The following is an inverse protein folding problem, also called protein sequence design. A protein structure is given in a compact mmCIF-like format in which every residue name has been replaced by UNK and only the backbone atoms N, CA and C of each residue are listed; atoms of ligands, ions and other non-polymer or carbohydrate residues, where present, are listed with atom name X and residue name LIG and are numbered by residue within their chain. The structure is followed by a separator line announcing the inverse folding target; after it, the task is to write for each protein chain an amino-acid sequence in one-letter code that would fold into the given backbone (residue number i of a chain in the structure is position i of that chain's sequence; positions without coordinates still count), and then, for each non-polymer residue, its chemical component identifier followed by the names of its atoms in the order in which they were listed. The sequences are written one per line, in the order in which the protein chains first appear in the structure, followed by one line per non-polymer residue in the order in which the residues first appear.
data_IF_166131314164
#
_entry.id   IF_166131314164
#
_cell.length_a   1.000
_cell.length_b   1.000
_cell.length_c   1.000
_cell.angle_alpha   90.00
_cell.angle_beta   90.00
_cell.angle_gamma   90.00
#
_symmetry.space_group_name_H-M   'P 1'
#
loop_
_entity.id
_entity.type
_entity.pdbx_description
1 polymer ?
#
# COMPACT_ATOMS: atom_id res chain seq x y z
N UNK A 1 -2.03 -10.12 -6.90
CA UNK A 1 -2.05 -11.44 -6.61
C UNK A 1 -1.94 -12.49 -7.41
N UNK A 2 -1.46 -13.86 -7.02
CA UNK A 2 -1.48 -14.99 -8.08
C UNK A 2 -2.34 -15.64 -8.14
N UNK A 3 -2.99 -15.36 -9.68
CA UNK A 3 -3.98 -16.54 -10.23
C UNK A 3 -4.02 -17.82 -9.13
N UNK A 4 -2.64 -18.79 -9.28
CA UNK A 4 -2.76 -20.17 -8.97
C UNK A 4 -3.29 -20.26 -6.91
N UNK A 5 -2.61 -19.24 -6.35
CA UNK A 5 -3.33 -19.52 -5.21
C UNK A 5 -4.66 -19.10 -5.03
N UNK A 6 -5.62 -18.22 -5.89
CA UNK A 6 -6.75 -18.26 -5.80
C UNK A 6 -7.86 -18.96 -6.06
N UNK A 7 -7.02 -19.78 -7.77
CA UNK A 7 -8.01 -20.88 -8.15
C UNK A 7 -7.64 -21.97 -7.33
N UNK A 8 -5.88 -22.57 -6.24
CA UNK A 8 -6.24 -23.54 -5.42
C UNK A 8 -7.07 -23.23 -3.91
N UNK A 9 -6.97 -22.34 -3.64
CA UNK A 9 -8.53 -22.00 -2.87
C UNK A 9 -9.51 -21.91 -3.05
N UNK A 10 -10.05 -21.68 -4.03
CA UNK A 10 -11.40 -21.94 -4.33
C UNK A 10 -11.52 -23.20 -4.45
N UNK A 11 -10.78 -23.69 -5.28
CA UNK A 11 -10.98 -25.38 -5.48
C UNK A 11 -10.71 -26.46 -4.09
N UNK A 12 -10.46 -26.35 -3.58
CA UNK A 12 -9.85 -26.77 -1.86
C UNK A 12 -11.04 -25.71 -0.74
N UNK A 13 -11.58 -24.90 -1.07
CA UNK A 13 -12.62 -24.10 -0.26
C UNK A 13 -13.14 -25.00 0.93
N UNK A 14 -13.07 -24.77 2.01
CA UNK A 14 -14.08 -25.52 2.93
C UNK A 14 -15.32 -24.44 2.96
N UNK A 15 -16.09 -25.36 2.89
CA UNK A 15 -17.98 -25.22 2.27
C UNK A 15 -18.08 -23.62 3.65
N UNK A 16 -17.68 -23.89 4.80
CA UNK A 16 -18.13 -22.75 5.69
C UNK A 16 -16.97 -21.63 5.58
N UNK A 17 -16.12 -21.21 4.49
CA UNK A 17 -15.51 -20.12 4.33
C UNK A 17 -15.80 -19.22 3.02
N UNK A 18 -15.36 -18.10 3.14
CA UNK A 18 -15.68 -16.65 1.85
C UNK A 18 -14.39 -16.41 1.89
N UNK A 19 -13.58 -16.29 0.43
CA UNK A 19 -12.40 -15.83 0.40
C UNK A 19 -12.69 -14.54 -0.18
N UNK A 20 -11.42 -13.49 0.44
CA UNK A 20 -11.85 -11.91 -0.27
C UNK A 20 -10.56 -11.78 -0.66
N UNK A 21 -10.14 -11.28 -1.75
CA UNK A 21 -8.61 -10.88 -2.23
C UNK A 21 -8.48 -9.87 -2.60
N UNK A 22 -7.33 -9.20 -2.29
CA UNK A 22 -7.40 -7.46 -2.53
C UNK A 22 -6.79 -7.55 -4.13
N UNK A 23 -7.53 -6.57 -4.93
CA UNK A 23 -6.82 -6.36 -5.97
C UNK A 23 -5.83 -5.59 -6.26
N UNK A 24 -4.63 -6.24 -6.90
CA UNK A 24 -3.17 -5.49 -6.73
C UNK A 24 -3.81 -3.92 -7.99
N UNK A 25 -4.82 -3.89 -8.22
CA UNK A 25 -4.88 -2.93 -9.80
C UNK A 25 -5.81 -1.57 -8.92
N UNK A 26 -6.73 -2.25 -8.35
CA UNK A 26 -8.10 -1.25 -7.79
C UNK A 26 -8.13 -1.37 -6.18
N UNK A 27 -7.02 -1.96 -5.42
CA UNK A 27 -7.40 -1.79 -3.91
C UNK A 27 -9.05 -2.02 -3.66
N UNK A 28 -9.39 -2.85 -4.38
CA UNK A 28 -10.93 -3.66 -3.92
C UNK A 28 -11.22 -4.96 -3.49
N UNK A 29 -11.48 -5.42 -3.21
CA UNK A 29 -12.23 -6.80 -2.70
C UNK A 29 -12.73 -7.60 -3.84
N UNK A 30 -11.86 -8.41 -4.06
CA UNK A 30 -12.83 -9.33 -4.88
C UNK A 30 -12.71 -10.76 -4.44
N UNK A 31 -14.28 -11.41 -4.83
CA UNK A 31 -14.20 -12.56 -3.93
C UNK A 31 -15.03 -13.43 -5.41
N UNK A 32 -14.12 -14.53 -5.69
CA UNK A 32 -14.17 -15.91 -6.77
C UNK A 32 -15.31 -16.85 -6.33
N UNK A 33 -15.77 -17.54 -7.29
CA UNK A 33 -16.18 -18.57 -7.24
C UNK A 33 -17.60 -18.69 -6.48
N UNK A 34 -17.79 -19.57 -5.90
CA UNK A 34 -18.59 -20.01 -4.52
C UNK A 34 -18.52 -18.66 -3.37
N UNK A 35 -17.13 -18.42 -2.81
CA UNK A 35 -16.83 -16.92 -2.10
C UNK A 35 -17.90 -16.21 -2.75
N UNK A 36 -17.39 -15.72 -3.93
CA UNK A 36 -18.56 -14.75 -4.79
C UNK A 36 -19.75 -14.63 -4.54
N UNK A 37 -20.41 -15.69 -4.31
CA UNK A 37 -21.91 -16.18 -4.08
C UNK A 37 -22.31 -15.90 -2.64
N UNK A 38 -21.44 -15.92 -1.70
CA UNK A 38 -21.34 -16.00 -0.45
C UNK A 38 -21.79 -14.47 -0.41
N UNK A 39 -20.26 -14.03 -0.44
CA UNK A 39 -20.31 -12.31 -0.20
C UNK A 39 -21.48 -11.83 -0.71
N UNK A 40 -22.11 -12.14 -1.90
CA UNK A 40 -23.08 -11.56 -2.72
C UNK A 40 -24.31 -11.75 -1.67
N UNK A 41 -24.56 -12.69 -0.97
CA UNK A 41 -25.91 -13.14 -0.60
C UNK A 41 -25.91 -12.61 0.34
N UNK A 42 -24.93 -12.40 1.46
CA UNK A 42 -24.60 -11.57 2.62
C UNK A 42 -24.87 -9.94 2.22
N UNK A 43 -24.34 -9.51 1.60
CA UNK A 43 -24.05 -8.38 1.09
C UNK A 43 -25.42 -7.72 0.99
N UNK A 44 -26.05 -8.75 -0.41
CA UNK A 44 -27.80 -7.92 -0.61
C UNK A 44 -28.59 -7.85 0.90
N UNK A 45 -28.72 -9.21 1.87
CA UNK A 45 -29.55 -9.12 2.90
C UNK A 45 -29.19 -7.82 3.50
N UNK A 46 -27.64 -7.78 3.51
CA UNK A 46 -27.60 -6.26 5.06
C UNK A 46 -27.65 -4.97 3.98
N UNK A 47 -27.83 -5.02 2.72
CA UNK A 47 -28.28 -3.93 2.10
C UNK A 47 -27.09 -3.22 1.67
N UNK A 48 -25.99 -3.67 1.61
CA UNK A 48 -24.60 -3.05 1.09
C UNK A 48 -24.31 -3.36 -0.48
N UNK A 49 -23.78 -2.56 -1.10
CA UNK A 49 -23.38 -2.18 -2.12
C UNK A 49 -22.21 -3.42 -3.18
N UNK A 50 -22.38 -4.44 -3.72
CA UNK A 50 -21.64 -5.12 -4.24
C UNK A 50 -21.90 -5.37 -6.07
N UNK A 51 -20.50 -5.17 -6.76
CA UNK A 51 -20.67 -4.96 -8.31
C UNK A 51 -20.54 -6.92 -8.74
N UNK A 52 -21.28 -7.70 -9.56
CA UNK A 52 -21.26 -8.60 -9.50
C UNK A 52 -20.85 -9.10 -10.92
N UNK A 53 -19.71 -9.76 -11.48
CA UNK A 53 -19.36 -9.91 -13.04
C UNK A 53 -19.05 -11.23 -13.11
N UNK A 54 -18.90 -11.66 -14.72
CA UNK A 54 -17.40 -12.68 -14.74
C UNK A 54 -16.16 -12.60 -15.58
N UNK A 55 -15.31 -12.93 -14.54
CA UNK A 55 -13.80 -12.52 -14.88
C UNK A 55 -13.60 -13.87 -15.92
N UNK A 56 -13.35 -13.44 -17.01
CA UNK A 56 -12.62 -14.19 -18.24
C UNK A 56 -11.29 -14.31 -18.28
N UNK A 57 -10.68 -13.72 -16.95
CA UNK A 57 -9.50 -14.12 -16.79
C UNK A 57 -9.23 -15.33 -16.40
N UNK A 58 -9.74 -15.49 -14.94
CA UNK A 58 -10.22 -16.87 -14.17
C UNK A 58 -11.04 -17.65 -14.52
N UNK A 59 -12.07 -17.12 -15.73
CA UNK A 59 -12.66 -18.18 -15.83
C UNK A 59 -14.05 -18.78 -14.81
N UNK A 60 -14.32 -17.74 -14.13
CA UNK A 60 -15.28 -17.91 -13.10
C UNK A 60 -16.14 -16.52 -12.18
N UNK A 61 -16.87 -16.70 -12.00
CA UNK A 61 -17.88 -15.27 -11.46
C UNK A 61 -16.89 -15.13 -10.01
N UNK A 62 -17.37 -13.51 -10.42
CA UNK A 62 -16.73 -12.59 -9.02
C UNK A 62 -17.88 -11.64 -8.49
N UNK A 63 -17.61 -11.56 -7.27
CA UNK A 63 -18.47 -10.06 -6.66
C UNK A 63 -17.31 -9.33 -6.10
N UNK A 64 -17.33 -8.04 -6.61
CA UNK A 64 -16.80 -7.27 -6.07
C UNK A 64 -17.15 -6.24 -4.81
N UNK A 65 -16.38 -5.68 -3.81
CA UNK A 65 -16.95 -5.13 -2.83
C UNK A 65 -16.12 -3.90 -2.23
N UNK A 66 -16.51 -2.88 -1.80
CA UNK A 66 -15.48 -1.41 -1.34
C UNK A 66 -14.92 -2.18 -0.04
N UNK A 67 -14.11 -1.10 0.04
CA UNK A 67 -12.86 -1.43 1.32
C UNK A 67 -13.89 -0.88 2.67
N UNK A 68 -15.08 0.02 2.51
CA UNK A 68 -15.80 -0.22 3.20
C UNK A 68 -16.49 -1.23 3.93
N UNK A 69 -17.23 -2.12 2.75
CA UNK A 69 -18.36 -3.11 3.09
C UNK A 69 -17.52 -3.78 3.60
N UNK A 70 -15.84 -4.28 3.04
CA UNK A 70 -15.07 -5.29 3.80
C UNK A 70 -15.15 -4.77 5.62
N UNK A 71 -14.62 -3.52 5.94
CA UNK A 71 -14.55 -3.14 7.41
C UNK A 71 -15.79 -3.34 7.65
N UNK A 72 -16.85 -3.23 7.42
CA UNK A 72 -18.52 -3.49 8.28
C UNK A 72 -18.19 -5.33 8.44
N UNK A 73 -17.88 -5.96 7.22
CA UNK A 73 -17.60 -7.17 7.87
C UNK A 73 -16.75 -7.89 8.58
N UNK A 74 -16.19 -7.29 8.50
CA UNK A 74 -14.74 -7.38 9.69
C UNK A 74 -15.18 -7.28 11.29
N UNK A 75 -16.11 -6.24 11.41
CA UNK A 75 -16.83 -5.84 12.73
C UNK A 75 -18.30 -7.37 12.87
N UNK A 76 -18.52 -7.43 11.20
CA UNK A 76 -19.93 -8.12 11.94
C UNK A 76 -19.62 -9.41 11.75
N UNK A 77 -18.62 -10.51 11.30
CA UNK A 77 -18.23 -11.68 11.46
C UNK A 77 -16.88 -11.88 11.47
N UNK A 78 -16.87 -12.98 11.77
CA UNK A 78 -15.81 -13.80 12.39
C UNK A 78 -14.65 -14.16 10.92
N UNK A 79 -13.48 -13.64 11.34
CA UNK A 79 -12.06 -13.69 10.49
C UNK A 79 -11.20 -15.10 11.32
N UNK A 80 -11.16 -15.74 9.70
CA UNK A 80 -10.46 -17.03 10.25
C UNK A 80 -8.80 -17.00 9.70
N UNK A 81 -8.71 -16.25 8.61
CA UNK A 81 -7.51 -16.59 8.31
C UNK A 81 -7.55 -14.68 7.81
N UNK A 82 -6.26 -13.94 7.80
CA UNK A 82 -6.10 -12.72 7.34
C UNK A 82 -4.57 -12.67 7.17
N UNK A 83 -4.49 -12.03 5.57
CA UNK A 83 -2.80 -11.97 4.88
C UNK A 83 -3.37 -10.28 4.75
N UNK A 84 -2.97 -9.21 5.44
CA UNK A 84 -2.74 -8.02 5.64
C UNK A 84 -2.56 -7.45 4.41
N UNK A 85 -3.70 -7.25 3.07
CA UNK A 85 -3.82 -6.26 2.53
C UNK A 85 -3.80 -7.18 0.88
N UNK A 86 -4.11 -8.65 1.55
CA UNK A 86 -3.95 -9.56 0.28
C UNK A 86 -5.20 -10.16 -0.02
N UNK A 87 -5.04 -10.84 1.44
CA UNK A 87 -7.04 -12.02 1.65
C UNK A 87 -7.25 -11.87 2.91
N UNK A 88 -8.61 -12.06 2.93
CA UNK A 88 -8.92 -11.94 4.54
C UNK A 88 -9.95 -13.47 3.66
N UNK A 89 -10.21 -14.38 5.11
CA UNK A 89 -10.86 -15.12 5.00
C UNK A 89 -12.16 -15.21 6.09
N UNK A 90 -13.32 -14.92 5.67
CA UNK A 90 -14.72 -14.66 6.53
C UNK A 90 -15.31 -16.27 7.13
N UNK A 91 -16.06 -16.91 8.03
CA UNK A 91 -16.89 -17.58 8.07
C UNK A 91 -18.12 -17.38 7.80
N UNK A 92 -18.63 -18.58 6.71
CA UNK A 92 -19.85 -18.26 6.15
C UNK A 92 -21.20 -18.16 7.21
N UNK A 93 -21.24 -17.07 7.63
CA UNK A 93 -23.07 -17.26 8.45
C UNK A 93 -23.87 -18.13 8.22
N UNK A 94 -24.35 -19.10 9.12
CA UNK A 94 -25.14 -20.11 9.15
C UNK A 94 -26.57 -19.54 8.52
N UNK A 95 -27.28 -18.38 8.25
CA UNK A 95 -27.95 -17.86 8.06
C UNK A 95 -28.11 -17.72 6.11
N UNK A 96 -27.07 -17.83 5.46
CA UNK A 96 -26.55 -17.89 4.38
C UNK A 96 -26.98 -19.48 3.60
N UNK A 97 -27.80 -19.74 3.33
CA UNK A 97 -28.52 -21.21 2.69
C UNK A 97 -28.64 -21.08 0.69
N UNK A 98 -28.15 -21.69 0.78
CA UNK A 98 -28.49 -21.73 -1.25
C UNK A 98 -28.00 -23.02 -1.82
N UNK A 99 -29.08 -23.42 -2.44
CA UNK A 99 -28.36 -24.83 -2.82
C UNK A 99 -27.31 -24.77 -4.35
N UNK A 100 -26.26 -25.23 -4.76
CA UNK A 100 -25.71 -26.08 -5.63
C UNK A 100 -26.06 -25.75 -6.71
N UNK A 101 -27.25 -26.08 -7.43
CA UNK A 101 -27.85 -25.42 -8.64
C UNK A 101 -28.32 -23.75 -8.35
N UNK A 102 -28.36 -23.23 -7.32
CA UNK A 102 -28.82 -21.93 -7.54
C UNK A 102 -27.39 -20.77 -7.57
N UNK A 103 -26.23 -21.64 -6.95
CA UNK A 103 -24.82 -20.88 -7.54
C UNK A 103 -25.06 -21.37 -9.10
N UNK A 104 -25.06 -22.99 -9.89
CA UNK A 104 -24.77 -22.59 -11.14
C UNK A 104 -25.72 -21.59 -12.10
N UNK A 105 -26.65 -21.69 -11.52
CA UNK A 105 -27.94 -21.03 -12.13
C UNK A 105 -27.60 -19.44 -12.74
N UNK A 106 -26.84 -19.32 -11.00
CA UNK A 106 -26.22 -17.95 -10.94
C UNK A 106 -25.33 -17.12 -12.11
N UNK A 107 -24.56 -18.50 -12.14
CA UNK A 107 -22.76 -18.92 -13.09
C UNK A 107 -23.41 -18.10 -14.05
N UNK A 108 -23.90 -19.09 -14.83
CA UNK A 108 -24.66 -18.99 -15.76
C UNK A 108 -25.29 -18.29 -16.67
N UNK A 109 -26.05 -17.29 -15.70
CA UNK A 109 -26.63 -16.07 -15.80
C UNK A 109 -25.13 -15.01 -16.12
N UNK A 110 -24.28 -15.05 -15.25
CA UNK A 110 -23.49 -14.18 -15.39
C UNK A 110 -22.54 -14.20 -16.36
N UNK A 111 -21.74 -15.36 -16.98
CA UNK A 111 -21.48 -16.23 -17.83
C UNK A 111 -22.30 -15.75 -19.64
N UNK A 112 -23.50 -15.53 -19.68
CA UNK A 112 -24.43 -15.11 -20.77
C UNK A 112 -24.24 -13.70 -20.42
N UNK A 113 -24.75 -12.86 -19.53
CA UNK A 113 -24.47 -11.45 -19.69
C UNK A 113 -23.17 -10.87 -19.78
N UNK A 114 -22.30 -11.99 -19.82
CA UNK A 114 -21.13 -11.37 -20.33
C UNK A 114 -20.88 -11.76 -21.82
N UNK A 115 -21.75 -13.11 -22.19
CA UNK A 115 -21.23 -13.02 -23.40
C UNK A 115 -22.20 -12.12 -24.49
N UNK A 116 -22.98 -11.07 -23.91
CA UNK A 116 -23.85 -10.36 -24.77
C UNK A 116 -23.45 -9.10 -24.98
N UNK A 117 -21.99 -8.92 -23.99
CA UNK A 117 -21.52 -7.55 -24.25
C UNK A 117 -22.07 -6.36 -23.18
N UNK A 118 -22.89 -7.14 -22.71
CA UNK A 118 -23.53 -5.99 -21.51
C UNK A 118 -22.75 -5.77 -20.40
N UNK A 119 -21.88 -6.45 -20.43
CA UNK A 119 -21.27 -6.75 -19.03
C UNK A 119 -19.45 -6.93 -19.08
N UNK A 120 -19.09 -6.86 -20.62
CA UNK A 120 -17.55 -7.01 -20.59
C UNK A 120 -17.12 -5.86 -19.85
N UNK A 121 -16.69 -6.86 -18.00
CA UNK A 121 -16.20 -6.11 -17.06
C UNK A 121 -14.46 -6.78 -16.99
N UNK A 122 -13.71 -6.36 -17.73
CA UNK A 122 -12.26 -6.51 -17.31
C UNK A 122 -12.24 -6.11 -15.81
N UNK A 123 -11.45 -7.15 -15.05
CA UNK A 123 -11.10 -6.38 -13.44
C UNK A 123 -10.91 -4.77 -13.83
N UNK A 124 -10.41 -4.16 -14.53
CA UNK A 124 -10.39 -2.85 -15.25
C UNK A 124 -11.45 -1.95 -15.15
N UNK A 125 -12.19 -2.18 -15.85
CA UNK A 125 -13.43 -1.83 -16.14
C UNK A 125 -14.42 -1.86 -15.12
N UNK A 126 -14.96 -2.72 -14.13
CA UNK A 126 -15.75 -3.12 -13.08
C UNK A 126 -15.51 -1.81 -12.13
N UNK A 127 -14.39 -1.43 -12.21
CA UNK A 127 -14.08 -0.01 -11.40
C UNK A 127 -14.41 1.29 -11.17
N UNK A 128 -14.75 1.44 -13.01
CA UNK A 128 -14.91 2.79 -13.54
C UNK A 128 -16.01 3.35 -13.61
N UNK A 129 -17.05 2.98 -13.53
CA UNK A 129 -18.51 3.28 -14.52
C UNK A 129 -19.52 3.25 -13.02
N UNK A 130 -19.58 2.25 -12.07
CA UNK A 130 -20.72 2.03 -10.97
C UNK A 130 -20.74 2.95 -10.05
N UNK A 131 -19.05 2.86 -9.63
CA UNK A 131 -18.75 3.62 -8.26
C UNK A 131 -19.17 4.89 -7.99
N UNK A 132 -20.13 5.55 -6.69
CA UNK A 132 -19.67 7.33 -6.54
C UNK A 132 -18.50 7.79 -7.04
N UNK A 133 -18.44 8.52 -8.38
CA UNK A 133 -17.60 9.60 -8.88
C UNK A 133 -16.81 10.39 -7.51
N UNK A 134 -15.81 9.85 -7.38
CA UNK A 134 -14.78 10.56 -5.96
C UNK A 134 -14.51 9.25 -5.17
N UNK A 135 -14.96 8.01 -5.37
CA UNK A 135 -14.70 7.22 -4.06
C UNK A 135 -13.17 6.16 -4.04
N UNK A 136 -13.08 6.04 -5.56
CA UNK A 136 -11.61 4.82 -6.63
C UNK A 136 -10.86 5.86 -6.78
N UNK A 137 -9.59 5.50 -6.87
CA UNK A 137 -8.53 6.11 -7.31
C UNK A 137 -7.53 4.96 -7.47
N UNK A 138 -7.32 5.06 -8.76
CA UNK A 138 -6.65 4.05 -10.01
C UNK A 138 -5.41 4.87 -10.16
N UNK A 139 -4.07 3.55 -10.31
CA UNK A 139 -2.72 4.04 -10.51
C UNK A 139 -2.62 4.31 -11.49
N UNK A 140 -2.26 5.80 -11.72
CA UNK A 140 -2.54 6.70 -13.08
C UNK A 140 -1.39 5.63 -14.10
N UNK A 141 -0.43 4.81 -13.93
CA UNK A 141 0.38 4.33 -14.67
C UNK A 141 0.25 2.98 -15.08
N UNK A 142 0.20 2.53 -16.71
CA UNK A 142 -0.15 1.22 -16.98
C UNK A 142 0.90 0.07 -16.67
N UNK A 143 0.56 -1.03 -16.46
CA UNK A 143 1.33 -2.25 -16.11
C UNK A 143 2.84 -2.04 -16.84
N UNK A 144 2.91 -1.84 -17.90
CA UNK A 144 4.09 -1.93 -18.97
C UNK A 144 4.92 -0.73 -17.79
N UNK A 145 4.57 0.72 -18.28
CA UNK A 145 4.94 1.87 -17.17
C UNK A 145 5.38 1.23 -15.75
N UNK A 146 4.81 0.78 -14.69
CA UNK A 146 4.93 -0.20 -13.43
C UNK A 146 6.56 -0.92 -13.74
N UNK A 147 6.55 -2.19 -14.87
CA UNK A 147 7.39 -2.93 -15.17
C UNK A 147 8.89 -2.21 -14.90
N UNK A 148 8.45 -1.15 -16.01
CA UNK A 148 9.68 -0.04 -16.84
C UNK A 148 10.20 0.63 -15.47
N UNK A 149 9.60 0.97 -14.54
CA UNK A 149 9.86 1.81 -13.23
C UNK A 149 10.79 0.83 -12.38
N UNK A 150 10.04 0.01 -12.04
CA UNK A 150 10.78 -1.20 -11.38
C UNK A 150 12.01 -1.23 -12.11
N UNK A 151 12.42 -2.07 -13.10
CA UNK A 151 13.45 -2.32 -13.40
C UNK A 151 14.61 -0.74 -13.60
N UNK A 152 13.89 0.20 -13.90
CA UNK A 152 14.80 1.78 -13.59
C UNK A 152 15.53 2.01 -12.11
N UNK A 153 14.27 1.99 -11.96
CA UNK A 153 14.54 1.63 -10.17
C UNK A 153 15.95 0.66 -9.40
N UNK A 154 15.39 -0.25 -9.90
CA UNK A 154 17.00 -1.42 -9.76
C UNK A 154 18.54 -0.84 -10.00
N UNK A 155 18.34 -0.13 -11.31
CA UNK A 155 19.33 -0.18 -12.14
C UNK A 155 19.91 1.23 -11.22
N UNK A 156 19.27 2.11 -11.29
CA UNK A 156 19.60 3.07 -10.18
C UNK A 156 19.70 3.09 -9.20
N UNK A 157 18.95 2.63 -8.23
CA UNK A 157 19.88 2.37 -6.75
C UNK A 157 21.15 1.56 -6.64
N UNK A 158 21.53 -0.01 -8.20
CA UNK A 158 22.39 -0.23 -7.95
C UNK A 158 23.80 0.83 -8.38
N UNK A 159 23.63 2.01 -9.08
CA UNK A 159 24.48 2.82 -9.71
C UNK A 159 24.63 3.60 -8.41
N UNK A 160 23.55 4.13 -7.75
CA UNK A 160 23.53 4.97 -6.69
C UNK A 160 24.38 4.31 -5.14
N UNK A 161 23.72 3.11 -5.06
CA UNK A 161 24.46 1.89 -4.08
C UNK A 161 26.51 2.20 -3.78
N UNK A 162 26.77 2.08 -5.54
CA UNK A 162 28.18 2.12 -6.08
C UNK A 162 29.00 3.63 -5.55
N UNK A 163 28.52 4.14 -6.07
CA UNK A 163 28.84 5.73 -6.22
C UNK A 163 28.61 6.27 -4.73
N UNK A 164 27.21 6.27 -3.77
CA UNK A 164 27.65 6.19 -2.53
C UNK A 164 28.08 5.56 -1.13
N UNK A 165 28.59 4.40 -1.69
CA UNK A 165 29.35 3.20 -0.68
C UNK A 165 30.22 3.76 -0.17
N UNK A 166 31.62 4.68 -0.59
CA UNK A 166 32.41 5.22 0.43
C UNK A 166 31.79 6.20 1.25
N UNK A 167 31.11 7.07 1.04
CA UNK A 167 30.32 8.12 1.85
C UNK A 167 29.28 7.11 2.87
N UNK A 168 28.61 6.00 2.79
CA UNK A 168 28.24 5.76 3.30
C UNK A 168 28.62 4.26 4.59
N UNK A 169 30.03 4.07 4.52
CA UNK A 169 31.37 4.00 4.85
C UNK A 169 31.57 4.70 6.16
N UNK A 170 31.94 5.91 5.38
CA UNK A 170 32.15 7.15 6.76
C UNK A 170 31.14 7.46 6.97
N UNK A 171 29.88 7.19 6.98
CA UNK A 171 28.66 7.48 8.02
C UNK A 171 28.88 6.61 8.93
N UNK A 172 28.55 5.26 8.72
CA UNK A 172 29.05 3.94 9.51
C UNK A 172 30.04 4.31 10.47
N UNK A 173 30.89 4.50 10.38
CA UNK A 173 32.38 4.79 11.16
C UNK A 173 31.94 5.99 12.51
N UNK A 174 31.36 7.03 11.51
CA UNK A 174 31.29 8.10 12.16
C UNK A 174 30.13 7.96 13.39
N UNK A 175 28.97 7.03 13.24
CA UNK A 175 28.03 6.85 14.00
C UNK A 175 28.76 5.66 15.20
N UNK A 176 29.54 4.55 14.71
CA UNK A 176 30.42 4.17 15.37
C UNK A 176 31.44 4.95 16.92
N UNK A 177 31.61 5.76 16.24
CA UNK A 177 32.46 6.42 16.90
C UNK A 177 32.08 7.71 17.83
N UNK A 178 30.72 7.82 17.42
CA UNK A 178 29.68 8.84 18.14
C UNK A 178 29.05 8.24 19.49
N UNK A 179 28.81 6.93 19.48
CA UNK A 179 28.29 6.35 21.12
C UNK A 179 28.34 5.15 20.98
N UNK A 180 29.56 4.37 19.60
CA UNK A 180 29.48 2.96 20.17
C UNK A 180 27.99 1.76 19.69
N UNK A 181 27.06 2.49 19.38
CA UNK A 181 26.17 2.06 19.25
C UNK A 181 25.57 0.90 17.56
N UNK A 182 24.90 0.88 17.29
CA UNK A 182 24.37 0.02 16.08
C UNK A 182 24.33 1.19 15.05
N UNK A 183 25.29 0.76 13.90
CA UNK A 183 25.01 2.08 13.02
C UNK A 183 23.75 2.27 12.10
N UNK A 184 22.91 1.11 11.66
CA UNK A 184 22.31 1.12 10.85
C UNK A 184 21.09 0.44 11.65
N UNK A 185 19.80 1.13 11.54
CA UNK A 185 18.05 1.71 12.43
C UNK A 185 17.50 0.64 11.34
N UNK A 186 16.94 -0.36 11.84
CA UNK A 186 15.72 -1.03 10.63
C UNK A 186 14.38 -0.67 11.92
N UNK A 187 13.06 -0.63 11.15
CA UNK A 187 11.92 -0.31 11.76
C UNK A 187 10.93 -0.76 10.59
N UNK A 188 10.16 -2.05 11.20
CA UNK A 188 8.95 -2.10 10.11
C UNK A 188 7.95 -1.06 9.62
N UNK A 189 7.73 -1.52 8.86
CA UNK A 189 6.44 -0.12 7.78
C UNK A 189 5.33 -1.06 6.66
N UNK A 190 4.92 -0.73 6.35
CA UNK A 190 3.62 -1.44 5.51
C UNK A 190 3.96 -1.15 4.43
N UNK A 191 4.15 -1.66 3.41
CA UNK A 191 4.06 -1.19 1.95
C UNK A 191 3.60 -1.70 0.65
N UNK A 192 3.85 -2.08 -0.12
CA UNK A 192 2.89 -2.53 -1.60
C UNK A 192 2.08 -4.07 -1.14
N UNK A 193 0.67 -3.71 -1.34
CA UNK A 193 -0.21 -4.49 -1.14
C UNK A 193 0.00 -5.16 0.34
N UNK A 194 0.28 -4.21 1.37
CA UNK A 194 -0.08 -4.30 2.70
C UNK A 194 1.27 -5.14 3.77
N UNK A 195 2.10 -5.60 2.82
CA UNK A 195 3.02 -6.24 3.35
C UNK A 195 4.20 -5.36 3.79
N UNK A 196 4.45 -6.35 4.97
CA UNK A 196 5.54 -5.39 6.19
C UNK A 196 6.67 -6.01 5.61
N UNK A 197 7.65 -4.57 5.61
CA UNK A 197 9.04 -4.87 4.90
C UNK A 197 10.08 -3.87 6.51
N UNK A 198 11.18 -4.43 5.88
CA UNK A 198 11.83 -3.50 6.84
C UNK A 198 13.02 -2.61 6.57
N UNK A 199 12.58 -1.28 6.62
CA UNK A 199 13.07 0.15 6.16
C UNK A 199 14.81 0.36 6.95
N UNK A 200 15.57 0.55 6.08
CA UNK A 200 17.08 0.83 6.60
C UNK A 200 17.65 2.66 6.63
N UNK A 201 17.58 2.42 7.64
CA UNK A 201 18.39 4.37 8.07
C UNK A 201 19.63 3.76 8.73
N UNK A 202 20.19 4.91 8.75
CA UNK A 202 21.71 5.16 9.84
C UNK A 202 20.87 5.76 10.78
N UNK A 203 21.42 5.32 12.03
CA UNK A 203 20.80 5.81 13.25
C UNK A 203 21.29 7.25 13.57
N UNK A 204 20.43 7.81 13.70
CA UNK A 204 20.23 9.18 14.21
C UNK A 204 20.20 10.06 15.22
N UNK A 205 19.42 8.84 16.08
CA UNK A 205 18.65 9.09 17.42
C UNK A 205 19.39 8.54 18.63
N UNK A 206 19.78 8.73 19.72
CA UNK A 206 20.26 7.69 21.20
C UNK A 206 19.24 6.27 20.91
N UNK A 207 19.71 5.48 21.65
CA UNK A 207 19.14 3.99 22.17
C UNK A 207 17.91 4.13 22.11
N UNK A 208 17.84 5.22 23.12
CA UNK A 208 16.47 5.47 24.08
C UNK A 208 15.55 6.26 23.73
N UNK A 209 15.83 6.36 21.92
CA UNK A 209 15.09 7.81 21.97
C UNK A 209 13.45 7.90 22.02
N UNK A 210 12.95 6.11 21.68
CA UNK A 210 11.52 5.48 21.62
C UNK A 210 11.15 4.67 22.69
N UNK A 211 11.80 4.93 23.80
CA UNK A 211 11.36 4.40 25.49
C UNK A 211 9.78 4.51 25.85
N UNK A 212 8.83 5.69 25.46
CA UNK A 212 8.07 6.02 25.65
C UNK A 212 6.55 5.62 24.62
N UNK A 213 7.66 4.75 23.61
CA UNK A 213 6.43 4.34 22.74
C UNK A 213 6.55 4.92 21.05
N UNK A 214 5.85 4.95 20.17
CA UNK A 214 5.60 5.33 18.46
C UNK A 214 5.60 6.89 18.75
N UNK A 215 6.51 7.93 18.61
CA UNK A 215 6.15 9.35 18.06
C UNK A 215 6.61 9.69 17.05
N UNK A 216 5.78 10.95 16.52
CA UNK A 216 5.44 11.81 14.90
C UNK A 216 7.04 12.02 14.85
N UNK A 217 7.61 12.53 14.00
CA UNK A 217 8.85 13.04 14.15
C UNK A 217 8.41 14.48 14.65
N UNK A 218 9.36 14.96 15.21
CA UNK A 218 9.37 16.27 15.97
C UNK A 218 9.58 17.34 14.96
N UNK A 219 9.64 18.69 14.10
CA UNK A 219 10.13 19.39 13.90
C UNK A 219 11.36 19.63 13.50
N UNK A 220 11.72 19.27 12.50
CA UNK A 220 13.54 19.89 12.02
C UNK A 220 14.27 20.90 12.75
N UNK A 221 13.69 20.77 13.72
CA UNK A 221 13.97 22.04 14.72
C UNK A 221 15.27 22.14 15.27
N UNK A 222 15.78 22.99 15.92
CA UNK A 222 16.93 23.75 17.20
C UNK A 222 15.88 22.77 18.18
N UNK A 223 16.55 21.64 18.73
CA UNK A 223 16.20 21.45 20.40
C UNK A 223 15.68 19.41 20.00
N UNK A 224 15.81 18.90 19.19
CA UNK A 224 15.31 17.05 19.44
C UNK A 224 16.37 16.75 20.52
N UNK A 225 15.99 16.94 22.04
CA UNK A 225 17.16 16.28 22.81
C UNK A 225 17.51 14.24 22.37
N UNK A 226 16.59 13.54 21.29
CA UNK A 226 16.93 12.78 20.82
C UNK A 226 18.19 12.24 20.09
N UNK A 227 18.34 13.65 19.41
CA UNK A 227 19.47 13.09 18.40
C UNK A 227 20.93 13.17 18.87
N UNK A 228 22.40 12.29 18.10
CA UNK A 228 23.33 12.59 18.57
C UNK A 228 23.30 13.71 18.18
N UNK A 229 25.10 13.90 18.17
CA UNK A 229 25.92 14.94 17.37
C UNK A 229 25.93 14.37 16.17
N UNK A 230 26.29 13.51 15.43
CA UNK A 230 26.16 12.79 14.31
C UNK A 230 24.95 12.96 13.53
N UNK A 231 24.55 12.18 14.32
CA UNK A 231 23.22 12.02 14.16
C UNK A 231 22.16 13.39 13.72
N UNK A 232 22.87 14.53 13.98
CA UNK A 232 21.66 16.04 13.90
C UNK A 232 22.50 16.38 12.40
N UNK A 233 23.60 16.08 12.32
CA UNK A 233 24.57 16.40 10.58
C UNK A 233 23.63 15.74 9.72
N UNK A 234 23.54 14.32 9.87
CA UNK A 234 22.99 13.59 8.88
C UNK A 234 21.67 13.44 8.62
N UNK A 235 20.88 14.17 9.84
CA UNK A 235 19.19 14.00 9.39
C UNK A 235 19.08 15.81 8.39
N UNK A 236 20.01 16.47 8.91
CA UNK A 236 20.21 17.70 8.56
C UNK A 236 20.51 17.70 6.79
N UNK A 237 21.29 16.73 6.44
CA UNK A 237 21.77 16.43 4.99
C UNK A 237 21.14 15.42 4.41
N UNK A 238 19.94 14.54 5.44
CA UNK A 238 18.92 13.43 4.66
C UNK A 238 20.16 11.96 4.31
N UNK A 239 21.93 12.52 4.76
CA UNK A 239 22.34 11.08 4.52
C UNK A 239 22.03 9.98 5.70
N UNK A 240 20.89 9.95 6.68
CA UNK A 240 20.46 8.78 7.16
C UNK A 240 19.80 8.08 6.26
N UNK A 241 19.21 8.44 5.29
CA UNK A 241 18.26 8.13 4.59
C UNK A 241 18.78 7.07 3.55
N UNK A 242 20.03 7.47 3.51
CA UNK A 242 20.71 6.47 2.72
C UNK A 242 20.95 5.11 2.12
N UNK A 243 20.40 4.20 3.76
CA UNK A 243 20.45 2.44 2.98
C UNK A 243 19.07 2.45 2.59
N UNK A 244 18.26 3.42 2.49
CA UNK A 244 16.89 2.79 2.01
C UNK A 244 17.06 2.44 0.59
N UNK A 245 18.10 2.99 0.14
CA UNK A 245 18.79 2.27 -1.13
C UNK A 245 18.54 1.04 -1.45
N UNK A 246 19.05 0.95 -0.60
CA UNK A 246 18.86 -1.30 -0.22
C UNK A 246 17.44 -1.55 -0.54
N UNK A 247 16.53 -1.00 0.16
CA UNK A 247 15.19 -1.13 0.19
C UNK A 247 14.78 -1.08 -1.50
N UNK A 248 15.09 -0.01 -2.50
CA UNK A 248 14.51 0.42 -3.45
C UNK A 248 15.28 -0.94 -4.58
N UNK A 249 16.57 -1.26 -3.99
CA UNK A 249 17.06 -2.00 -4.67
C UNK A 249 16.74 -3.75 -4.66
N UNK A 250 16.33 -3.84 -3.28
CA UNK A 250 15.38 -5.16 -3.43
C UNK A 250 14.16 -5.21 -3.75
N UNK A 251 13.33 -4.14 -4.09
CA UNK A 251 12.21 -3.80 -4.83
C UNK A 251 10.44 -3.45 -3.55
N UNK A 252 10.85 -3.79 -2.31
CA UNK A 252 10.38 -3.12 -1.46
C UNK A 252 10.03 -1.94 -1.38
N UNK A 253 10.60 -1.05 -2.16
CA UNK A 253 10.56 0.50 -2.27
C UNK A 253 10.93 1.20 -3.55
N UNK A 254 10.77 2.29 -4.14
CA UNK A 254 10.57 3.23 -5.43
C UNK A 254 11.88 4.30 -4.89
N UNK A 255 12.13 4.84 -5.76
CA UNK A 255 12.10 5.96 -5.58
C UNK A 255 11.33 7.51 -5.50
N UNK A 256 10.26 6.93 -5.92
CA UNK A 256 8.93 7.96 -5.91
C UNK A 256 8.01 7.34 -5.61
N UNK A 257 7.28 7.43 -4.55
CA UNK A 257 5.75 6.83 -3.75
C UNK A 257 5.70 7.65 -2.56
N UNK A 258 4.44 6.61 -1.57
CA UNK A 258 3.67 7.58 -0.25
C UNK A 258 5.00 7.24 0.29
N UNK A 259 5.18 8.09 1.21
CA UNK A 259 6.04 7.47 2.68
C UNK A 259 5.75 6.33 3.11
N UNK A 260 6.46 5.44 3.46
CA UNK A 260 6.26 4.32 4.05
C UNK A 260 5.85 4.35 5.67
N UNK A 261 4.65 4.13 6.54
CA UNK A 261 4.20 4.59 7.50
C UNK A 261 4.38 3.58 8.36
N UNK A 262 4.13 3.32 9.81
CA UNK A 262 4.21 2.40 10.51
C UNK A 262 2.49 2.18 11.22
N UNK A 263 2.72 0.86 10.74
CA UNK A 263 1.03 0.52 11.14
C UNK A 263 0.37 1.34 12.16
N UNK A 264 0.90 1.43 13.10
CA UNK A 264 0.22 2.18 14.41
C UNK A 264 -0.19 3.63 14.09
N UNK A 265 0.35 4.20 13.07
CA UNK A 265 0.09 5.77 12.60
C UNK A 265 -0.59 5.37 11.55
N UNK A 266 -1.03 4.22 10.61
CA UNK A 266 -1.87 4.04 9.57
C UNK A 266 -3.33 3.55 9.95
N UNK A 267 -3.15 2.46 11.16
CA UNK A 267 -4.56 2.19 11.57
C UNK A 267 -5.06 3.40 12.50
N UNK A 268 -4.64 4.38 13.03
CA UNK A 268 -5.09 6.12 13.24
C UNK A 268 -5.66 6.61 12.17
N UNK A 269 -4.69 6.46 10.94
CA UNK A 269 -5.50 7.50 9.55
C UNK A 269 -6.44 6.65 9.29
N UNK A 270 -6.71 5.80 9.49
CA UNK A 270 -7.39 4.63 8.76
C UNK A 270 -9.08 4.90 9.44
N UNK A 271 -9.17 5.51 10.48
CA UNK A 271 -10.79 5.69 11.53
C UNK A 271 -11.04 7.17 11.13
N UNK A 272 -9.92 7.74 10.39
CA UNK A 272 -10.37 9.04 9.77
C UNK A 272 -10.75 8.89 7.89
N UNK A 273 -9.93 8.14 7.59
CA UNK A 273 -9.91 8.12 5.89
C UNK A 273 -9.18 7.01 5.53
N UNK A 274 -10.18 5.88 5.20
CA UNK A 274 -9.75 4.53 4.80
C UNK A 274 -9.48 4.29 3.41
N UNK A 275 -9.51 5.88 2.58
CA UNK A 275 -8.66 5.74 1.46
C UNK A 275 -7.03 5.41 1.38
N UNK A 276 -6.76 5.50 2.77
CA UNK A 276 -5.17 5.30 3.13
C UNK A 276 -5.30 3.57 2.07
N UNK A 277 -5.80 2.93 1.86
CA UNK A 277 -5.78 1.35 1.61
C UNK A 277 -5.59 1.33 -0.25
N UNK A 278 -5.71 2.59 -0.74
CA UNK A 278 -5.52 3.06 -1.93
C UNK A 278 -4.14 2.94 -2.18
N UNK A 279 -3.14 3.00 -1.24
CA UNK A 279 -1.90 3.78 -1.35
C UNK A 279 -1.23 2.22 -1.39
N UNK A 280 -1.69 1.12 -0.88
CA UNK A 280 -0.64 -0.32 -1.18
C UNK A 280 -1.37 -0.91 -2.79
N UNK A 281 -1.58 -0.21 -3.72
CA UNK A 281 -1.14 -0.65 -4.78
C UNK A 281 0.20 0.08 -5.54
N UNK A 282 1.01 0.84 -4.67
CA UNK A 282 2.55 1.09 -4.97
C UNK A 282 3.16 1.21 -4.14
N UNK A 283 4.33 0.70 -4.57
CA UNK A 283 5.41 0.81 -3.42
C UNK A 283 5.85 2.24 -2.83
N UNK A 284 6.24 2.19 -1.52
CA UNK A 284 6.58 3.37 -0.72
C UNK A 284 7.64 3.94 -1.44
N UNK A 285 7.89 5.29 -1.61
CA UNK A 285 9.15 6.26 -1.75
C UNK A 285 10.34 6.76 -0.93
N UNK A 286 11.08 6.44 -1.53
CA UNK A 286 12.30 7.40 -0.54
C UNK A 286 11.62 8.87 -0.48
N UNK A 287 11.43 9.49 -1.73
CA UNK A 287 10.84 10.83 -1.94
C UNK A 287 9.13 10.46 -2.40
N UNK A 288 8.62 11.41 -1.47
CA UNK A 288 6.86 11.59 -2.23
C UNK A 288 6.71 12.98 -2.78
N UNK A 289 5.49 13.45 -3.41
CA UNK A 289 4.56 14.60 -4.00
C UNK A 289 4.08 15.09 -2.49
N UNK A 290 3.58 14.56 -2.05
CA UNK A 290 3.62 14.69 -0.36
C UNK A 290 4.54 15.68 0.18
N UNK A 291 5.60 14.54 0.54
CA UNK A 291 6.71 15.31 1.36
C UNK A 291 7.74 16.55 0.44
N UNK A 292 7.25 17.36 -0.70
CA UNK A 292 7.69 18.16 -1.72
C UNK A 292 6.59 19.19 -0.94
N UNK A 293 5.24 19.01 -0.75
CA UNK A 293 4.40 19.97 -0.47
C UNK A 293 3.59 20.75 0.71
N UNK A 294 3.50 19.18 1.36
CA UNK A 294 3.18 18.97 3.24
C UNK A 294 4.38 19.29 4.24
N UNK A 295 6.07 19.00 3.66
CA UNK A 295 6.67 18.74 4.51
C UNK A 295 6.23 17.75 5.92
N UNK A 296 6.64 18.36 7.86
CA UNK A 296 7.11 17.15 8.52
C UNK A 296 5.59 16.93 8.52
N UNK A 297 4.82 15.61 9.01
CA UNK A 297 4.01 15.42 9.12
C UNK A 297 4.07 15.30 11.06
N UNK A 298 3.83 16.36 11.88
CA UNK A 298 3.48 16.22 13.25
C UNK A 298 2.42 16.29 13.75
N UNK A 299 1.13 16.29 13.52
CA UNK A 299 -0.40 16.34 13.80
C UNK A 299 -0.65 15.30 12.44
N UNK A 300 -2.02 14.94 12.87
CA UNK A 300 -2.91 14.28 12.56
C UNK A 300 -3.70 14.65 11.16
N UNK A 301 -3.90 15.70 11.37
CA UNK A 301 -4.48 16.69 10.37
C UNK A 301 -3.49 17.12 9.09
N UNK A 302 -1.88 16.76 9.12
CA UNK A 302 -1.04 16.66 8.14
C UNK A 302 -0.49 15.41 7.74
N UNK A 303 -1.30 14.36 8.87
CA UNK A 303 -1.74 13.20 8.22
C UNK A 303 -2.43 13.09 6.97
N UNK A 304 -3.87 13.56 7.28
CA UNK A 304 -4.76 13.46 6.42
C UNK A 304 -4.08 14.55 5.44
N UNK A 305 -3.37 15.54 5.16
CA UNK A 305 -3.36 16.20 4.17
C UNK A 305 -2.10 15.50 3.27
N UNK A 306 -1.61 15.03 4.08
CA UNK A 306 -0.65 13.96 3.32
C UNK A 306 -0.92 12.70 2.56
N UNK A 307 -1.95 12.34 2.75
CA UNK A 307 -2.76 11.44 2.41
C UNK A 307 -3.45 11.75 1.18
N UNK A 308 -3.96 12.95 1.47
CA UNK A 308 -4.55 13.45 -0.20
C UNK A 308 -3.44 14.09 -0.99
N UNK A 309 -2.18 14.46 -0.88
CA UNK A 309 -1.59 14.66 -1.94
C UNK A 309 -1.14 12.98 -2.31
N UNK A 310 -0.73 12.28 -1.80
CA UNK A 310 -0.28 10.71 -2.17
C UNK A 310 -1.41 10.19 -2.62
N UNK A 311 -2.72 10.14 -2.30
CA UNK A 311 -3.57 10.34 -2.99
C UNK A 311 -3.60 10.18 -4.80
N UNK A 312 -3.64 11.58 -4.53
CA UNK A 312 -3.57 12.73 -5.97
C UNK A 312 -2.34 11.94 -6.52
N UNK A 313 -0.89 11.73 -5.83
CA UNK A 313 -0.26 11.08 -6.86
C UNK A 313 -0.71 9.33 -7.21
N UNK A 314 -1.13 9.51 -6.68
CA UNK A 314 -1.37 7.54 -7.03
C UNK A 314 -2.72 8.12 -8.41
N UNK A 315 -3.29 9.14 -8.56
CA UNK A 315 -4.24 9.01 -9.86
C UNK A 315 -3.65 9.54 -10.80
N UNK A 316 -2.58 10.49 -10.65
CA UNK A 316 -2.18 11.19 -11.93
C UNK A 316 -0.41 10.78 -11.79
N UNK A 317 -0.17 9.61 -11.30
CA UNK A 317 1.73 9.27 -11.91
C UNK A 317 1.60 9.14 -13.14
N UNK A 318 2.90 9.18 -13.79
CA UNK A 318 3.44 9.15 -14.92
C UNK A 318 4.90 9.09 -14.54
N UNK A 319 5.72 9.07 -15.43
CA UNK A 319 7.12 9.00 -15.73
C UNK A 319 7.14 10.62 -15.84
N UNK A 320 6.65 11.50 -16.06
CA UNK A 320 6.95 12.94 -15.96
C UNK A 320 6.49 13.48 -14.68
N UNK A 321 5.63 13.21 -14.50
CA UNK A 321 5.67 13.42 -12.92
C UNK A 321 6.19 12.86 -12.02
N UNK A 322 6.92 11.32 -12.10
CA UNK A 322 8.28 11.45 -11.42
C UNK A 322 9.03 12.14 -11.50
N UNK A 323 9.87 12.71 -12.86
CA UNK A 323 10.70 13.15 -13.20
C UNK A 323 10.82 14.94 -12.36
N UNK A 324 9.57 15.07 -12.48
CA UNK A 324 9.05 16.36 -12.13
C UNK A 324 9.36 16.39 -10.64
N UNK A 325 9.19 15.42 -9.40
CA UNK A 325 9.29 15.29 -8.08
C UNK A 325 10.55 15.27 -7.60
N UNK A 326 10.91 14.11 -8.67
CA UNK A 326 12.91 14.54 -8.07
C UNK A 326 13.41 15.82 -8.70
N UNK A 327 13.09 16.57 -9.64
CA UNK A 327 13.82 17.44 -9.65
C UNK A 327 13.60 18.56 -8.80
N UNK A 328 12.26 18.78 -8.10
CA UNK A 328 11.65 19.50 -7.16
C UNK A 328 12.59 19.40 -5.61
N UNK A 329 12.47 18.09 -5.63
CA UNK A 329 13.25 17.31 -4.32
C UNK A 329 14.71 17.77 -4.27
N UNK A 330 15.32 17.64 -5.53
CA UNK A 330 16.52 17.62 -5.15
C UNK A 330 17.20 19.23 -5.28
N UNK A 331 16.46 20.24 -5.91
CA UNK A 331 15.96 21.34 -5.91
C UNK A 331 16.23 21.75 -4.28
N UNK A 332 15.24 21.56 -3.88
CA UNK A 332 15.12 21.72 -2.51
C UNK A 332 15.69 20.99 -1.23
N UNK A 333 16.59 20.37 -1.16
CA UNK A 333 17.94 19.82 -1.50
C UNK A 333 19.00 20.57 -1.23
N UNK A 334 19.45 21.02 -2.57
CA UNK A 334 20.48 21.67 -2.70
C UNK A 334 20.42 23.15 -2.49
N UNK A 335 19.14 23.90 -2.22
CA UNK A 335 18.93 24.97 -2.07
C UNK A 335 18.66 24.69 -0.55
N UNK A 336 18.75 24.44 0.10
CA UNK A 336 18.67 24.08 2.06
C UNK A 336 16.73 24.32 2.41
N UNK A 337 16.13 24.59 1.51
CA UNK A 337 14.86 24.79 1.70
C UNK A 337 13.86 23.95 2.31
N UNK A 338 13.45 23.79 3.65
CA UNK A 338 12.86 23.23 4.44
C UNK A 338 11.84 22.05 3.53
N UNK A 339 11.66 20.91 3.87
CA UNK A 339 10.67 20.05 3.16
C UNK A 339 9.42 20.52 3.96
#
# INVERSE_FOLDING_TARGET
MDKKIIISNEIHKETEHMYLYMSEVSAQWIAFDQSAYDVRLYVKREGYDSLRAYSKEMNMPCTVVSSKTVNTLRHELQIVDEKIGQMIVFEVPKTIKYTYEQFLMWTDKLRKEDSLGEHTITVKTLVSDKLPKGVFIEDGMSEFSRNLKRIFDFFVASITLLIFSPLMIFCYIAIKMDDGGPAVYSQERVGRFGKVFHIYKFRSMRLDAEKSGPQLSAQQGKGDKRLTKVGRFMRAHHLDELPQLWNVFCGEMSFIGPRPERKYFIDQIMEYDKRYTYLYQIRPGVTSYATVYNGYTDTMEKMLKRLEYDLYYLGNRSWWFDIKILWLTFWKIVTGKKF
#
